data_IF_143570331183
#
_entry.id   IF_143570331183
#
_cell.length_a   1.000
_cell.length_b   1.000
_cell.length_c   1.000
_cell.angle_alpha   90.00
_cell.angle_beta   90.00
_cell.angle_gamma   90.00
#
_symmetry.space_group_name_H-M   'P 1'
#
loop_
_entity.id
_entity.type
_entity.pdbx_description
1 polymer ?
#
# COMPACT_ATOMS: atom_id res chain seq x y z
N UNK A 1 28.82 -56.02 53.25
CA UNK A 1 28.53 -57.33 53.23
C UNK A 1 27.63 -57.51 52.03
N UNK A 2 27.60 -58.45 51.34
CA UNK A 2 26.65 -59.13 50.15
C UNK A 2 26.26 -58.17 48.68
N UNK A 3 25.71 -58.34 48.01
CA UNK A 3 26.38 -57.77 46.75
C UNK A 3 24.83 -57.89 46.01
N UNK A 4 24.57 -56.61 44.96
CA UNK A 4 23.39 -56.45 44.44
C UNK A 4 23.36 -57.56 43.00
N UNK A 5 22.96 -57.70 42.31
CA UNK A 5 22.62 -58.23 40.91
C UNK A 5 22.00 -57.21 40.08
N UNK A 6 22.76 -57.46 39.12
CA UNK A 6 22.47 -56.46 37.53
C UNK A 6 21.17 -56.80 36.96
N UNK A 7 20.40 -56.00 36.63
CA UNK A 7 19.15 -55.96 35.73
C UNK A 7 19.20 -55.15 34.65
N UNK A 8 19.83 -55.58 33.52
CA UNK A 8 19.95 -54.60 32.14
C UNK A 8 18.56 -54.38 31.61
N UNK A 9 17.56 -52.87 31.14
CA UNK A 9 16.64 -52.94 30.57
C UNK A 9 16.80 -52.38 29.07
N UNK A 10 16.59 -52.93 28.03
CA UNK A 10 17.16 -51.79 27.15
C UNK A 10 16.15 -51.16 26.57
N UNK A 11 16.33 -49.62 26.35
CA UNK A 11 15.63 -48.80 25.83
C UNK A 11 16.40 -48.84 24.36
N UNK A 12 16.31 -49.68 23.72
CA UNK A 12 15.91 -49.59 22.16
C UNK A 12 14.54 -49.21 21.35
N UNK A 13 14.46 -47.72 20.94
CA UNK A 13 13.79 -47.11 20.04
C UNK A 13 13.82 -45.95 19.33
N UNK A 14 14.76 -46.03 18.07
CA UNK A 14 14.89 -45.49 17.32
C UNK A 14 13.69 -45.12 16.68
N UNK A 15 13.25 -44.28 16.95
CA UNK A 15 11.59 -43.75 16.19
C UNK A 15 12.49 -42.93 15.17
N UNK A 16 12.82 -43.47 13.94
CA UNK A 16 12.70 -43.31 12.21
C UNK A 16 11.88 -41.84 12.03
N UNK A 17 11.96 -40.74 12.31
CA UNK A 17 11.01 -39.80 11.32
C UNK A 17 10.86 -40.75 9.74
N UNK A 18 9.77 -41.27 9.41
CA UNK A 18 9.46 -41.81 7.94
C UNK A 18 9.35 -40.34 7.59
N UNK A 19 10.31 -39.88 6.69
CA UNK A 19 10.24 -38.82 5.68
C UNK A 19 8.93 -40.20 4.22
N UNK A 20 8.05 -39.18 4.68
CA UNK A 20 6.70 -39.69 3.58
C UNK A 20 7.03 -39.57 2.27
N UNK A 21 7.99 -40.25 1.62
CA UNK A 21 7.59 -40.50 0.25
C UNK A 21 6.68 -40.72 -0.10
N UNK A 22 5.57 -39.50 -0.54
CA UNK A 22 4.57 -40.07 -1.61
C UNK A 22 5.00 -40.03 -2.92
N UNK A 23 4.74 -41.19 -3.24
CA UNK A 23 5.36 -42.00 -4.40
C UNK A 23 3.50 -41.80 -4.82
N UNK A 24 3.24 -40.67 -5.65
CA UNK A 24 1.99 -40.33 -6.56
C UNK A 24 2.13 -41.55 -7.94
N UNK A 25 0.90 -42.68 -7.72
CA UNK A 25 0.92 -43.14 -9.09
C UNK A 25 0.68 -41.79 -10.10
N UNK A 26 1.30 -42.52 -11.48
CA UNK A 26 2.36 -42.04 -12.45
C UNK A 26 0.60 -41.45 -13.52
N UNK A 27 -0.21 -40.80 -12.96
CA UNK A 27 -1.19 -40.08 -13.43
C UNK A 27 -0.78 -38.52 -13.91
N UNK A 28 -0.04 -37.77 -14.63
CA UNK A 28 0.27 -36.46 -14.63
C UNK A 28 -1.13 -35.69 -13.96
N UNK A 29 -1.32 -35.43 -13.00
CA UNK A 29 -2.11 -33.91 -12.28
C UNK A 29 -1.55 -33.25 -13.41
N UNK A 30 -2.68 -32.53 -14.63
CA UNK A 30 -2.57 -31.59 -15.34
C UNK A 30 -2.56 -30.35 -14.25
N UNK A 31 -1.74 -29.82 -14.13
CA UNK A 31 -1.45 -28.14 -13.43
C UNK A 31 -2.80 -27.65 -13.08
N UNK A 32 -3.57 -27.77 -12.03
CA UNK A 32 -4.24 -27.19 -11.36
C UNK A 32 -4.20 -25.75 -11.67
N UNK A 33 -4.43 -24.89 -12.59
CA UNK A 33 -4.84 -23.93 -13.19
C UNK A 33 -5.40 -23.14 -11.99
N UNK A 34 -4.89 -22.72 -11.11
CA UNK A 34 -5.78 -21.68 -10.10
C UNK A 34 -6.17 -20.14 -10.84
N UNK A 35 -6.14 -20.46 -12.53
CA UNK A 35 -6.38 -19.56 -13.47
C UNK A 35 -8.12 -19.31 -13.04
N UNK A 36 -8.57 -18.87 -12.39
CA UNK A 36 -9.82 -18.32 -12.32
C UNK A 36 -10.16 -17.72 -13.52
N UNK A 37 -10.38 -18.81 -14.87
CA UNK A 37 -11.36 -18.34 -16.35
C UNK A 37 -12.63 -18.13 -15.98
N UNK A 38 -12.86 -18.02 -14.33
CA UNK A 38 -14.02 -17.41 -14.45
C UNK A 38 -14.71 -16.27 -14.04
N UNK A 39 -14.84 -15.75 -14.77
CA UNK A 39 -15.56 -14.21 -14.97
C UNK A 39 -16.51 -14.03 -13.80
N UNK A 40 -16.81 -14.83 -12.70
CA UNK A 40 -17.06 -14.96 -11.30
C UNK A 40 -16.54 -14.59 -10.37
N UNK A 41 -14.91 -15.31 -10.66
CA UNK A 41 -13.94 -14.43 -10.04
C UNK A 41 -13.76 -12.63 -9.29
N UNK A 42 -14.74 -11.97 -9.95
CA UNK A 42 -15.24 -10.93 -9.61
C UNK A 42 -15.63 -10.66 -8.58
N UNK A 43 -16.27 -11.41 -8.13
CA UNK A 43 -17.17 -11.36 -6.61
C UNK A 43 -16.42 -11.76 -5.50
N UNK A 44 -15.55 -11.16 -5.15
CA UNK A 44 -15.07 -11.41 -3.40
C UNK A 44 -16.65 -10.82 -2.98
N UNK A 45 -16.96 -11.85 -2.66
CA UNK A 45 -18.51 -11.91 -1.64
C UNK A 45 -17.60 -11.51 -0.60
N UNK A 46 -18.91 -10.59 -0.16
CA UNK A 46 -18.70 -9.52 0.90
C UNK A 46 -18.53 -10.31 1.98
N UNK A 47 -17.15 -11.36 2.41
CA UNK A 47 -16.66 -11.94 3.34
C UNK A 47 -17.43 -11.69 4.70
N UNK A 48 -17.62 -10.34 5.14
CA UNK A 48 -17.48 -10.14 6.06
C UNK A 48 -18.94 -9.82 6.48
N UNK A 49 -20.22 -10.09 5.63
CA UNK A 49 -21.14 -9.66 5.52
C UNK A 49 -21.87 -8.30 6.67
N UNK A 50 -21.27 -7.41 6.51
CA UNK A 50 -21.67 -6.11 7.06
C UNK A 50 -22.54 -5.11 5.96
N UNK A 51 -23.57 -4.59 7.16
CA UNK A 51 -24.53 -3.78 6.80
C UNK A 51 -23.22 -1.98 5.87
N UNK A 52 -24.13 -1.83 4.32
CA UNK A 52 -23.56 -0.93 4.22
C UNK A 52 -22.82 0.36 5.07
N UNK A 53 -21.93 0.87 5.53
CA UNK A 53 -22.28 2.01 5.93
C UNK A 53 -22.64 3.73 5.36
N UNK A 54 -22.94 4.60 6.38
CA UNK A 54 -23.65 5.36 5.61
C UNK A 54 -23.10 6.53 4.53
N UNK A 55 -21.66 6.27 4.39
CA UNK A 55 -21.15 7.42 3.41
C UNK A 55 -20.76 6.34 1.98
N UNK A 56 -21.33 5.29 1.84
CA UNK A 56 -21.40 4.24 0.92
C UNK A 56 -21.91 5.17 0.25
N UNK A 57 -22.33 5.54 -0.57
CA UNK A 57 -23.53 6.05 -1.65
C UNK A 57 -24.03 4.89 -2.52
N UNK A 58 -24.97 4.57 -3.18
CA UNK A 58 -25.23 4.11 -4.65
C UNK A 58 -24.35 4.60 -5.61
N UNK A 59 -23.51 5.69 -5.82
CA UNK A 59 -22.69 6.06 -7.03
C UNK A 59 -21.67 5.63 -6.76
N UNK A 60 -21.21 5.60 -4.98
CA UNK A 60 -20.15 4.99 -4.62
C UNK A 60 -19.81 3.56 -5.07
N UNK A 61 -21.30 2.61 -4.88
CA UNK A 61 -21.63 1.12 -5.08
C UNK A 61 -21.20 0.89 -6.24
N UNK A 62 -21.54 2.25 -7.35
CA UNK A 62 -21.08 1.46 -8.88
C UNK A 62 -20.31 1.78 -9.39
N UNK A 63 -19.04 2.89 -8.70
CA UNK A 63 -17.58 3.27 -8.83
C UNK A 63 -16.32 2.45 -8.72
N UNK A 64 -17.70 1.21 -7.45
CA UNK A 64 -16.52 0.28 -6.87
C UNK A 64 -16.75 -0.85 -7.94
N UNK A 65 -17.77 -1.36 -8.26
CA UNK A 65 -18.00 -2.33 -9.39
C UNK A 65 -17.46 -1.88 -10.43
N UNK A 66 -17.62 -0.78 -11.08
CA UNK A 66 -17.15 -0.59 -12.37
C UNK A 66 -15.30 -0.33 -12.35
N UNK A 67 -14.85 -0.19 -11.06
CA UNK A 67 -13.27 -0.19 -11.01
C UNK A 67 -12.75 -1.88 -10.99
N UNK A 68 -13.51 -2.29 -10.40
CA UNK A 68 -13.21 -3.64 -10.15
C UNK A 68 -13.25 -4.52 -11.30
N UNK A 69 -14.66 -4.30 -12.27
CA UNK A 69 -14.11 -4.81 -13.88
C UNK A 69 -13.22 -4.21 -14.60
N UNK A 70 -12.93 -2.81 -14.44
CA UNK A 70 -11.75 -2.30 -15.48
C UNK A 70 -10.47 -3.40 -14.84
N UNK A 71 -10.14 -2.92 -13.58
CA UNK A 71 -9.13 -4.18 -13.24
C UNK A 71 -9.11 -5.29 -13.32
N UNK A 72 -9.77 -6.13 -13.43
CA UNK A 72 -10.18 -7.08 -13.85
C UNK A 72 -10.03 -7.42 -15.17
N UNK A 73 -10.17 -6.86 -16.51
CA UNK A 73 -10.74 -6.64 -17.43
C UNK A 73 -9.26 -6.37 -18.17
N UNK A 74 -8.62 -5.04 -17.75
CA UNK A 74 -7.29 -4.51 -18.44
C UNK A 74 -6.24 -4.93 -17.82
N UNK A 75 -6.08 -4.82 -16.69
CA UNK A 75 -4.54 -5.34 -15.06
C UNK A 75 -4.68 -6.65 -15.33
N UNK A 76 -5.68 -7.76 -14.91
CA UNK A 76 -5.68 -8.94 -14.21
C UNK A 76 -5.06 -9.86 -15.52
N UNK A 77 -5.40 -9.95 -16.78
CA UNK A 77 -4.31 -11.16 -17.13
C UNK A 77 -2.77 -10.53 -17.19
N UNK A 78 -2.50 -9.45 -17.03
CA UNK A 78 -0.59 -9.43 -16.88
C UNK A 78 -0.93 -9.20 -15.42
N UNK A 79 -0.89 -9.61 -14.40
CA UNK A 79 -0.16 -8.91 -12.81
C UNK A 79 0.57 -10.57 -12.84
N UNK A 80 0.82 -11.39 -12.95
CA UNK A 80 1.87 -11.82 -12.91
C UNK A 80 2.97 -11.57 -13.69
N UNK A 81 2.97 -11.33 -15.25
CA UNK A 81 3.87 -10.92 -16.05
C UNK A 81 4.73 -9.85 -15.01
N UNK A 82 3.82 -8.91 -14.57
CA UNK A 82 4.18 -7.85 -13.76
C UNK A 82 5.13 -7.64 -12.88
N UNK A 83 4.57 -9.18 -11.86
CA UNK A 83 5.36 -9.30 -10.63
C UNK A 83 6.56 -9.78 -11.12
N UNK A 84 6.98 -10.97 -12.43
CA UNK A 84 8.30 -11.08 -12.90
C UNK A 84 8.48 -10.36 -13.47
N UNK A 85 8.52 -9.46 -13.90
CA UNK A 85 8.95 -8.32 -14.94
C UNK A 85 9.28 -7.21 -13.60
N UNK A 86 8.97 -7.50 -12.30
CA UNK A 86 9.40 -5.97 -11.14
C UNK A 86 8.69 -5.03 -11.98
N UNK A 87 8.03 -4.84 -12.63
CA UNK A 87 7.74 -3.29 -13.00
C UNK A 87 6.14 -3.17 -13.66
N UNK A 88 5.64 -2.54 -13.69
CA UNK A 88 4.67 -2.07 -14.33
C UNK A 88 4.97 -1.27 -15.85
N UNK A 89 4.48 -1.58 -17.19
CA UNK A 89 4.34 -0.66 -18.15
C UNK A 89 3.32 1.13 -17.60
N UNK A 90 4.48 1.98 -18.78
CA UNK A 90 3.49 3.49 -18.14
C UNK A 90 2.22 3.74 -18.95
N UNK A 91 1.79 2.79 -19.94
CA UNK A 91 0.39 2.74 -20.02
C UNK A 91 -1.05 2.14 -19.19
N UNK A 92 -0.10 1.90 -18.12
CA UNK A 92 -1.33 1.57 -17.33
C UNK A 92 -2.05 2.50 -16.42
N UNK A 93 -0.98 3.68 -16.30
CA UNK A 93 -0.88 5.09 -15.78
C UNK A 93 -2.33 5.68 -16.74
N UNK A 94 -2.01 5.88 -17.96
CA UNK A 94 -2.88 6.08 -19.11
C UNK A 94 -4.48 5.51 -19.14
N UNK A 95 -4.38 4.42 -18.90
CA UNK A 95 -5.64 3.49 -19.29
C UNK A 95 -6.35 3.67 -17.54
N UNK A 96 -5.88 3.71 -16.43
CA UNK A 96 -6.17 4.07 -14.88
C UNK A 96 -6.73 5.29 -15.04
N UNK A 97 -6.35 6.40 -15.92
CA UNK A 97 -7.08 7.77 -15.65
C UNK A 97 -7.91 7.63 -16.76
N UNK A 98 -7.83 7.22 -18.27
CA UNK A 98 -8.78 7.13 -18.89
C UNK A 98 -10.26 6.51 -18.30
N UNK A 99 -9.85 5.61 -17.25
CA UNK A 99 -11.25 4.67 -16.86
C UNK A 99 -11.67 5.65 -15.31
N UNK A 100 -10.93 6.93 -15.19
CA UNK A 100 -11.39 7.59 -14.15
C UNK A 100 -11.14 6.88 -13.01
N UNK A 101 -9.69 6.66 -12.82
CA UNK A 101 -9.64 5.96 -11.29
C UNK A 101 -8.06 6.51 -11.07
N UNK A 102 -7.84 8.03 -11.08
CA UNK A 102 -7.00 9.03 -10.94
C UNK A 102 -7.66 10.08 -10.53
N UNK A 103 -7.33 10.39 -9.27
CA UNK A 103 -7.52 11.51 -8.89
C UNK A 103 -8.84 11.98 -9.12
N UNK A 104 -9.69 11.06 -8.65
CA UNK A 104 -11.47 11.16 -8.61
C UNK A 104 -12.03 11.58 -7.07
N UNK A 105 -10.94 12.84 -6.29
CA UNK A 105 -11.81 13.37 -5.24
C UNK A 105 -11.15 15.16 -5.70
N UNK A 106 -10.57 15.10 -6.74
CA UNK A 106 -10.03 16.55 -7.54
C UNK A 106 -11.51 16.89 -8.27
N UNK A 107 -11.22 18.51 -7.85
CA UNK A 107 -12.52 19.41 -8.36
C UNK A 107 -12.37 19.08 -10.16
N UNK A 108 -13.58 18.93 -10.69
CA UNK A 108 -13.92 19.00 -11.93
C UNK A 108 -13.12 20.07 -12.99
N UNK A 109 -12.83 21.21 -12.86
CA UNK A 109 -12.15 21.90 -13.18
C UNK A 109 -10.90 22.11 -13.08
N UNK A 110 -10.04 20.65 -12.38
CA UNK A 110 -8.71 20.46 -12.67
C UNK A 110 -8.92 18.91 -13.05
N UNK A 111 -9.46 18.78 -13.56
CA UNK A 111 -10.07 17.10 -14.61
C UNK A 111 -10.19 16.01 -13.43
N UNK A 112 -10.68 16.49 -12.19
CA UNK A 112 -11.11 15.20 -11.43
C UNK A 112 -12.51 14.87 -11.65
N UNK A 113 -12.89 14.10 -11.20
CA UNK A 113 -14.80 13.58 -11.16
C UNK A 113 -15.41 14.71 -10.26
N UNK A 114 -14.85 15.44 -8.94
CA UNK A 114 -15.49 16.33 -8.20
C UNK A 114 -16.20 15.38 -6.82
N UNK A 115 -15.12 14.47 -7.11
CA UNK A 115 -15.57 13.44 -6.01
C UNK A 115 -15.13 13.93 -4.38
N UNK A 116 -15.12 13.22 -3.26
CA UNK A 116 -14.09 13.01 -1.97
C UNK A 116 -13.26 12.15 -1.54
N UNK A 117 -13.02 12.24 -0.58
CA UNK A 117 -11.59 11.13 -0.05
C UNK A 117 -12.61 9.68 -0.20
N UNK A 118 -14.22 9.78 0.01
CA UNK A 118 -14.49 8.14 -0.19
C UNK A 118 -14.30 7.49 -1.80
N UNK A 119 -14.29 8.53 -2.62
CA UNK A 119 -13.79 7.64 -4.51
C UNK A 119 -12.71 7.29 -4.17
N UNK A 120 -11.42 7.93 -3.48
CA UNK A 120 -10.55 7.55 -3.28
C UNK A 120 -10.16 5.67 -2.60
N UNK A 121 -10.79 6.24 -1.33
CA UNK A 121 -10.96 5.07 -0.34
C UNK A 121 -11.53 3.71 -1.65
N UNK A 122 -12.78 3.78 -2.40
CA UNK A 122 -13.61 2.60 -3.36
C UNK A 122 -12.18 2.33 -4.35
N UNK A 123 -11.83 3.18 -4.98
CA UNK A 123 -11.14 3.00 -5.66
C UNK A 123 -9.69 1.99 -5.18
N UNK A 124 -8.89 2.85 -4.15
CA UNK A 124 -8.10 1.69 -3.66
C UNK A 124 -8.57 0.79 -3.14
N UNK A 125 -9.56 0.53 -2.22
CA UNK A 125 -10.24 -0.80 -1.98
C UNK A 125 -10.30 -2.00 -3.15
N UNK A 126 -10.68 -1.42 -4.54
CA UNK A 126 -11.22 -1.57 -5.94
C UNK A 126 -9.33 -2.99 -6.06
N UNK A 127 -8.06 -1.44 -6.17
CA UNK A 127 -6.96 -2.37 -6.27
C UNK A 127 -6.42 -3.51 -5.33
N UNK A 128 -7.02 -3.07 -4.21
CA UNK A 128 -6.24 -4.26 -2.99
C UNK A 128 -6.85 -5.19 -3.44
N UNK A 129 -8.45 -5.52 -3.61
CA UNK A 129 -9.49 -6.82 -3.47
C UNK A 129 -8.82 -7.20 -4.84
N UNK A 130 -8.15 -6.86 -5.98
CA UNK A 130 -7.93 -7.44 -7.12
C UNK A 130 -6.12 -8.15 -7.17
N UNK A 131 -5.63 -7.54 -6.26
CA UNK A 131 -4.03 -8.17 -5.70
C UNK A 131 -2.98 -7.02 -6.53
N UNK A 132 -3.49 -5.77 -7.07
CA UNK A 132 -2.79 -4.55 -7.19
C UNK A 132 -2.27 -4.17 -5.88
N UNK A 133 -1.17 -4.18 -4.95
CA UNK A 133 -1.11 -3.58 -3.22
C UNK A 133 0.19 -2.95 -4.37
N UNK A 134 0.78 -3.23 -5.54
CA UNK A 134 1.98 -2.46 -5.90
C UNK A 134 2.14 -1.19 -6.17
N UNK A 135 0.42 -1.23 -7.28
CA UNK A 135 0.62 -0.10 -7.99
C UNK A 135 0.34 1.19 -7.21
N UNK A 136 0.97 2.07 -7.61
CA UNK A 136 1.43 3.19 -6.89
C UNK A 136 0.01 4.62 -6.89
N UNK A 137 -0.75 4.00 -7.78
CA UNK A 137 -1.84 5.02 -7.53
C UNK A 137 -2.46 5.45 -6.77
N UNK A 138 -2.51 4.61 -5.26
CA UNK A 138 -3.23 5.40 -4.50
C UNK A 138 -2.71 6.37 -3.58
N UNK A 139 -1.10 6.32 -4.10
CA UNK A 139 -0.28 7.69 -3.52
C UNK A 139 -0.74 8.66 -4.62
N UNK A 140 -0.55 8.54 -5.65
CA UNK A 140 -0.24 9.52 -6.73
C UNK A 140 -1.84 10.55 -6.50
N UNK A 141 -2.81 9.86 -6.49
CA UNK A 141 -3.98 10.16 -6.51
C UNK A 141 -4.70 10.86 -5.33
N UNK A 142 -4.38 9.71 -3.84
CA UNK A 142 -5.01 10.30 -2.45
C UNK A 142 -3.37 11.06 -1.81
N UNK A 143 -2.61 11.31 -1.91
CA UNK A 143 -1.93 12.19 -1.10
C UNK A 143 -0.70 13.21 -2.44
N UNK A 144 -0.21 12.62 -3.10
CA UNK A 144 -0.15 13.88 -3.84
C UNK A 144 -0.75 15.17 -4.98
N UNK A 145 -1.73 14.51 -5.40
CA UNK A 145 -2.58 15.51 -5.81
C UNK A 145 -3.15 16.50 -4.84
N UNK A 146 -3.81 15.84 -3.26
CA UNK A 146 -4.12 16.80 -2.76
C UNK A 146 -3.33 17.63 -2.09
N UNK A 147 -1.82 17.28 -2.06
CA UNK A 147 -0.83 18.68 -1.70
C UNK A 147 -1.13 19.81 -2.56
N UNK A 148 -1.00 19.37 -4.25
CA UNK A 148 -0.84 20.44 -5.39
C UNK A 148 -2.02 21.04 -5.07
N UNK A 149 -3.66 20.54 -4.62
CA UNK A 149 -4.66 21.05 -4.73
C UNK A 149 -4.88 22.12 -3.09
N UNK A 150 -4.46 21.82 -2.32
CA UNK A 150 -4.30 22.18 -1.09
C UNK A 150 -3.43 23.62 -0.83
N UNK A 151 -2.43 23.57 -1.21
CA UNK A 151 -1.37 24.63 -1.09
C UNK A 151 -0.41 24.98 -2.96
N UNK A 152 -0.85 24.50 -3.41
CA UNK A 152 -0.40 25.17 -5.01
C UNK A 152 -0.83 26.34 -5.42
N UNK A 153 -0.30 27.17 -6.12
CA UNK A 153 -0.48 28.51 -6.68
C UNK A 153 -2.05 27.76 -7.90
N UNK A 154 -2.99 28.47 -8.18
CA UNK A 154 -3.83 28.49 -9.32
C UNK A 154 -2.79 27.82 -10.55
N UNK A 155 -1.81 28.27 -10.94
CA UNK A 155 -1.33 27.99 -12.23
C UNK A 155 -0.36 26.69 -11.45
N UNK A 156 0.20 26.51 -10.29
CA UNK A 156 0.25 25.27 -10.15
C UNK A 156 -0.74 24.00 -10.53
N UNK A 157 -1.50 24.08 -9.78
CA UNK A 157 -3.24 23.17 -9.89
C UNK A 157 -3.80 23.15 -11.60
N UNK A 158 -3.17 24.13 -12.60
CA UNK A 158 -4.40 23.76 -13.67
C UNK A 158 -2.74 23.54 -14.72
N UNK A 159 -1.53 23.37 -14.17
CA UNK A 159 -0.36 22.98 -14.90
C UNK A 159 -0.89 21.18 -13.92
N UNK A 160 -0.71 20.85 -13.17
CA UNK A 160 -0.24 19.41 -12.75
C UNK A 160 -1.20 18.50 -12.80
N UNK A 161 -2.14 19.37 -12.01
CA UNK A 161 -3.36 18.59 -11.89
C UNK A 161 -4.84 17.53 -12.87
N UNK A 162 -4.53 18.54 -14.11
CA UNK A 162 -5.65 17.87 -14.73
C UNK A 162 -4.65 16.49 -15.87
N UNK A 163 -3.11 16.85 -16.00
CA UNK A 163 -2.47 15.65 -16.30
C UNK A 163 -1.76 14.75 -15.14
N UNK A 164 -2.14 15.06 -13.83
CA UNK A 164 -2.19 13.75 -13.18
C UNK A 164 -3.40 13.13 -13.56
N UNK A 165 -4.64 13.43 -13.22
CA UNK A 165 -5.98 12.75 -13.14
C UNK A 165 -6.02 12.08 -14.57
N UNK A 166 -5.32 12.30 -15.92
CA UNK A 166 -5.13 11.39 -16.81
C UNK A 166 -4.21 10.27 -16.90
N UNK A 167 -3.79 10.81 -16.04
CA UNK A 167 -2.15 9.43 -16.07
C UNK A 167 -0.95 10.19 -16.85
N UNK A 168 -1.52 11.05 -17.44
CA UNK A 168 -0.05 11.90 -18.71
C UNK A 168 1.06 11.94 -18.00
N UNK A 169 0.41 13.18 -16.31
CA UNK A 169 1.92 12.88 -15.48
C UNK A 169 1.78 11.67 -14.34
N UNK A 170 2.70 11.45 -13.83
CA UNK A 170 3.13 10.36 -12.74
C UNK A 170 3.53 11.11 -11.63
N UNK A 171 2.80 11.27 -10.45
CA UNK A 171 3.56 12.12 -9.24
C UNK A 171 3.60 11.25 -8.15
N UNK A 172 5.25 11.78 -7.82
CA UNK A 172 5.61 11.15 -6.43
C UNK A 172 5.53 12.29 -5.22
N UNK A 173 6.31 11.83 -3.99
CA UNK A 173 6.33 12.43 -3.19
C UNK A 173 7.91 12.27 -2.39
N UNK A 174 9.39 13.29 -2.26
CA UNK A 174 10.41 12.62 -2.16
C UNK A 174 10.16 13.09 -0.85
N UNK A 175 10.18 12.13 0.60
CA UNK A 175 10.46 12.81 1.96
C UNK A 175 11.73 12.23 2.32
N UNK A 176 12.02 10.48 2.40
CA UNK A 176 13.12 9.96 3.12
C UNK A 176 14.09 10.41 2.70
N UNK A 177 15.22 10.05 3.50
CA UNK A 177 16.41 10.00 2.54
C UNK A 177 17.68 8.75 3.41
N UNK A 178 18.51 8.42 2.74
CA UNK A 178 19.76 7.17 3.52
C UNK A 178 19.72 7.48 5.24
N UNK A 179 19.76 8.85 5.33
CA UNK A 179 19.98 9.57 6.92
C UNK A 179 18.55 9.48 7.56
N UNK A 180 17.44 10.02 6.80
CA UNK A 180 16.60 10.26 7.92
C UNK A 180 15.52 9.73 7.08
N UNK A 181 14.14 9.04 8.08
CA UNK A 181 12.83 8.49 7.89
C UNK A 181 12.06 9.09 8.85
N UNK A 182 12.09 8.66 10.22
CA UNK A 182 11.25 9.28 10.73
C UNK A 182 10.79 10.62 11.29
N UNK A 183 11.86 11.23 11.70
CA UNK A 183 12.79 12.62 11.62
C UNK A 183 12.96 13.33 10.74
N UNK A 184 11.38 13.67 10.22
CA UNK A 184 11.80 14.59 9.30
C UNK A 184 11.88 16.23 8.81
N UNK A 185 12.49 16.18 10.54
CA UNK A 185 13.21 17.44 10.63
C UNK A 185 14.74 17.46 10.53
N UNK A 186 15.41 16.13 10.04
CA UNK A 186 16.48 15.86 9.80
C UNK A 186 16.87 16.01 8.42
N UNK A 187 15.84 16.29 7.96
CA UNK A 187 16.38 16.42 5.95
C UNK A 187 17.70 17.46 5.87
N UNK A 188 18.19 16.67 5.13
CA UNK A 188 19.53 17.36 4.31
C UNK A 188 19.32 17.59 3.05
N UNK A 189 18.42 17.51 2.30
CA UNK A 189 18.47 17.45 0.93
C UNK A 189 18.05 19.12 1.09
N UNK A 190 18.65 20.31 -0.07
CA UNK A 190 18.58 21.76 0.24
C UNK A 190 18.09 22.24 -1.21
N UNK A 191 17.48 23.46 -0.71
CA UNK A 191 17.06 24.27 -2.09
C UNK A 191 17.48 25.54 -1.88
N UNK A 192 19.01 25.86 -2.17
CA UNK A 192 19.57 27.39 -2.16
C UNK A 192 18.43 27.98 -3.19
N UNK A 193 18.40 29.76 -2.47
CA UNK A 193 17.95 30.56 -3.55
C UNK A 193 19.15 30.89 -4.33
N UNK A 194 18.74 30.95 -5.56
CA UNK A 194 19.88 31.36 -6.86
C UNK A 194 18.91 32.66 -7.56
N UNK A 195 19.40 33.19 -8.08
CA UNK A 195 18.80 34.49 -9.07
C UNK A 195 17.41 34.07 -8.38
N UNK A 196 16.85 34.14 -9.51
CA UNK A 196 15.17 34.07 -9.05
C UNK A 196 14.40 32.87 -8.89
N UNK A 197 15.24 31.69 -8.37
CA UNK A 197 14.41 30.47 -8.54
C UNK A 197 15.68 29.77 -7.14
N UNK A 198 16.00 28.28 -7.43
CA UNK A 198 16.63 27.53 -5.89
C UNK A 198 17.57 26.56 -6.96
N UNK A 199 18.89 26.57 -6.46
CA UNK A 199 19.60 25.34 -6.62
C UNK A 199 19.03 24.24 -5.89
N UNK A 200 18.51 22.61 -6.02
CA UNK A 200 18.32 21.88 -5.70
C UNK A 200 19.48 20.83 -5.33
N UNK A 201 19.91 20.23 -3.80
CA UNK A 201 21.06 19.49 -3.69
C UNK A 201 20.81 18.47 -2.86
N UNK A 202 20.74 16.84 -3.20
CA UNK A 202 20.43 16.13 -2.15
C UNK A 202 20.37 14.52 -2.44
N UNK A 203 19.65 13.71 -1.95
CA UNK A 203 19.28 12.60 -2.40
C UNK A 203 18.40 11.96 -1.21
N UNK A 204 17.00 11.08 -1.96
CA UNK A 204 16.11 10.39 -1.43
C UNK A 204 16.01 9.17 -1.93
N UNK A 205 15.53 8.56 -0.78
CA UNK A 205 15.55 6.96 -0.98
C UNK A 205 14.15 6.35 -0.46
N UNK A 206 13.72 4.70 -1.15
CA UNK A 206 12.27 4.89 -0.87
C UNK A 206 10.82 5.47 -1.50
N UNK A 207 11.46 6.25 -2.88
CA UNK A 207 10.33 6.76 -3.20
C UNK A 207 9.74 6.02 -4.09
N UNK A 208 8.54 6.02 -4.23
CA UNK A 208 7.28 5.05 -4.42
C UNK A 208 7.33 6.21 -5.96
N UNK A 209 6.60 5.48 -7.17
CA UNK A 209 6.97 5.92 -8.59
C UNK A 209 8.34 6.92 -8.43
N UNK A 210 9.18 6.72 -8.44
CA UNK A 210 10.50 6.97 -8.61
C UNK A 210 11.17 6.90 -9.96
N UNK A 211 10.25 5.83 -10.45
CA UNK A 211 10.82 5.57 -12.28
C UNK A 211 10.10 6.27 -13.03
N UNK A 212 8.67 6.09 -12.80
CA UNK A 212 7.76 6.67 -13.71
C UNK A 212 7.52 8.13 -13.48
N UNK A 213 7.86 9.39 -12.22
CA UNK A 213 7.53 10.09 -11.50
C UNK A 213 7.94 11.23 -12.85
N UNK A 214 6.81 11.95 -12.96
CA UNK A 214 7.42 13.10 -14.06
C UNK A 214 6.81 14.50 -13.27
N UNK A 215 6.32 14.35 -12.14
CA UNK A 215 6.17 15.54 -10.89
C UNK A 215 6.69 14.73 -9.51
N UNK A 216 7.56 15.22 -9.20
CA UNK A 216 7.64 14.86 -7.51
C UNK A 216 8.20 16.10 -6.64
N UNK A 217 6.99 15.67 -5.94
CA UNK A 217 7.03 16.92 -4.37
C UNK A 217 8.12 16.61 -3.85
N UNK A 218 9.34 17.54 -3.46
CA UNK A 218 10.57 17.06 -2.96
C UNK A 218 10.58 17.92 -1.22
N UNK A 219 10.59 17.58 -0.65
CA UNK A 219 11.05 18.05 0.79
C UNK A 219 12.59 18.27 1.11
N UNK A 220 12.32 19.41 1.17
CA UNK A 220 14.08 19.99 1.12
C UNK A 220 14.20 21.77 1.93
N UNK A 221 15.22 21.42 2.71
CA UNK A 221 15.50 22.83 3.40
C UNK A 221 15.77 23.94 2.55
N UNK A 222 15.07 24.59 2.48
CA UNK A 222 15.05 26.31 2.17
C UNK A 222 16.11 26.81 3.21
N UNK A 223 16.03 26.92 4.57
CA UNK A 223 16.50 27.68 5.59
C UNK A 223 17.18 26.27 6.61
N UNK A 224 18.34 26.26 6.50
CA UNK A 224 18.90 25.16 7.19
C UNK A 224 19.18 25.64 9.01
N UNK A 225 19.11 26.92 9.18
CA UNK A 225 19.46 27.29 10.36
C UNK A 225 17.79 26.96 11.34
N UNK A 226 16.56 27.05 10.75
CA UNK A 226 15.02 27.17 11.10
C UNK A 226 14.55 26.18 11.53
N UNK A 227 14.93 24.73 11.34
CA UNK A 227 14.81 23.40 11.71
C UNK A 227 13.48 23.34 11.07
N UNK A 228 12.33 22.93 11.70
CA UNK A 228 10.63 22.51 10.91
C UNK A 228 10.66 23.70 9.73
N UNK A 229 10.61 25.14 10.70
CA UNK A 229 10.02 26.07 9.66
C UNK A 229 11.24 26.43 8.57
N UNK A 230 12.47 26.04 8.49
CA UNK A 230 13.23 25.67 6.98
C UNK A 230 12.83 24.88 6.23
N UNK A 231 11.81 24.38 6.26
CA UNK A 231 11.25 23.13 5.19
C UNK A 231 10.07 23.45 3.96
N UNK A 232 10.37 23.33 3.04
CA UNK A 232 9.40 23.45 1.68
C UNK A 232 9.38 22.34 1.17
N UNK A 233 8.57 22.36 0.49
CA UNK A 233 7.95 21.41 -0.41
C UNK A 233 8.09 22.11 -1.60
N UNK A 234 8.99 21.46 -2.54
CA UNK A 234 9.24 21.48 -4.59
C UNK A 234 8.51 20.64 -5.30
N UNK A 235 8.07 21.03 -6.65
CA UNK A 235 7.52 20.63 -7.76
C UNK A 235 8.49 20.70 -8.32
N UNK A 236 8.97 19.14 -8.50
CA UNK A 236 10.22 19.20 -9.80
C UNK A 236 9.61 18.08 -10.97
N UNK A 237 9.61 18.83 -12.18
CA UNK A 237 9.59 18.23 -13.49
C UNK A 237 10.67 17.63 -14.08
N UNK A 238 10.30 16.21 -13.91
CA UNK A 238 11.63 15.60 -14.08
C UNK A 238 12.31 15.15 -15.54
N UNK A 239 11.76 15.87 -16.32
CA UNK A 239 11.80 15.96 -18.39
C UNK A 239 12.84 17.17 -18.24
N UNK A 240 12.68 18.56 -17.27
CA UNK A 240 12.98 19.53 -17.53
C UNK A 240 14.19 19.81 -16.17
N UNK A 241 14.81 18.74 -15.52
CA UNK A 241 15.45 19.04 -14.58
C UNK A 241 16.77 18.23 -14.72
N UNK A 242 17.91 19.53 -15.23
CA UNK A 242 19.26 19.18 -15.72
C UNK A 242 20.39 18.93 -13.93
N UNK A 243 20.83 17.59 -14.10
CA UNK A 243 21.60 17.56 -12.59
C UNK A 243 20.09 16.69 -11.74
N UNK A 244 19.27 16.35 -11.90
CA UNK A 244 18.49 15.13 -11.87
C UNK A 244 19.00 13.82 -12.15
N UNK A 245 18.73 12.58 -11.31
CA UNK A 245 19.03 11.43 -12.17
C UNK A 245 18.15 10.57 -11.06
N UNK A 246 17.29 9.92 -11.60
CA UNK A 246 17.09 8.25 -11.53
C UNK A 246 18.11 7.44 -10.75
N UNK A 247 18.25 7.02 -9.58
CA UNK A 247 19.11 6.00 -9.31
C UNK A 247 18.09 4.12 -9.59
N UNK A 248 18.96 3.53 -8.90
CA UNK A 248 18.22 2.28 -9.31
C UNK A 248 17.29 1.72 -8.71
N UNK A 249 15.73 1.01 -9.23
CA UNK A 249 15.12 0.42 -8.97
C UNK A 249 15.46 -0.35 -7.09
N UNK A 250 14.89 -0.19 -6.12
CA UNK A 250 15.17 -1.19 -5.09
C UNK A 250 14.28 -2.40 -4.98
N UNK A 251 15.26 -3.79 -4.56
CA UNK A 251 14.82 -4.54 -4.19
C UNK A 251 14.51 -4.86 -2.98
N UNK A 252 13.11 -5.30 -2.91
CA UNK A 252 12.36 -5.15 -1.87
C UNK A 252 11.66 -6.96 -1.46
N UNK A 253 11.47 -6.58 -0.16
CA UNK A 253 11.03 -8.25 0.17
C UNK A 253 9.47 -8.76 -0.22
N UNK A 254 8.62 -7.59 -0.69
CA UNK A 254 7.63 -7.86 -1.55
C UNK A 254 7.31 -6.47 -1.64
N UNK A 255 5.85 -6.52 -2.72
CA UNK A 255 5.42 -5.26 -3.70
C UNK A 255 6.51 -5.38 -5.07
N UNK A 256 6.96 -6.35 -5.38
CA UNK A 256 7.36 -6.53 -6.36
C UNK A 256 7.32 -5.51 -7.82
N UNK A 257 6.11 -5.56 -8.06
CA UNK A 257 6.07 -4.51 -9.14
C UNK A 257 5.97 -2.89 -9.00
N UNK A 258 6.10 -2.62 -7.45
CA UNK A 258 6.01 -1.64 -7.02
C UNK A 258 7.30 -0.82 -7.82
N UNK A 259 7.23 0.63 -8.17
CA UNK A 259 8.68 1.00 -8.78
C UNK A 259 8.57 2.24 -7.51
N UNK A 260 9.80 1.61 -6.42
CA UNK A 260 10.54 1.81 -5.22
C UNK A 260 11.50 2.24 -5.42
N UNK A 261 12.57 3.87 -5.65
CA UNK A 261 13.73 3.91 -6.16
C UNK A 261 14.48 5.10 -5.02
N UNK A 262 15.44 5.10 -5.43
CA UNK A 262 16.66 6.29 -4.82
C UNK A 262 16.42 7.21 -6.05
N UNK A 263 16.80 8.99 -5.34
CA UNK A 263 16.50 10.07 -6.35
C UNK A 263 17.46 10.86 -5.91
N UNK A 264 18.56 11.48 -6.98
CA UNK A 264 19.74 12.09 -6.73
C UNK A 264 19.64 13.66 -7.29
N UNK A 265 19.82 14.81 -6.99
CA UNK A 265 19.46 16.09 -7.07
C UNK A 265 21.11 16.94 -6.93
N UNK A 266 21.78 16.89 -8.53
CA UNK A 266 23.69 17.82 -8.24
C UNK A 266 23.36 18.92 -9.00
N UNK A 267 23.16 20.11 -7.95
CA UNK A 267 23.25 21.19 -8.89
C UNK A 267 21.61 21.46 -9.84
N UNK A 268 20.67 20.87 -9.38
CA UNK A 268 19.20 21.49 -10.37
C UNK A 268 19.21 22.59 -9.94
N UNK A 269 18.49 23.51 -11.57
CA UNK A 269 18.11 24.53 -11.25
C UNK A 269 16.82 24.30 -11.33
N UNK A 270 15.63 24.97 -10.48
CA UNK A 270 14.31 25.24 -10.26
C UNK A 270 13.98 26.78 -10.73
N UNK A 271 12.90 26.89 -11.31
CA UNK A 271 12.30 28.13 -11.20
C UNK A 271 11.79 28.66 -10.10
N UNK A 272 11.28 29.70 -9.74
CA UNK A 272 10.58 29.98 -8.24
C UNK A 272 8.86 29.07 -8.27
N UNK A 273 8.94 29.37 -8.90
CA UNK A 273 7.38 28.66 -9.34
C UNK A 273 7.38 27.09 -8.93
N UNK A 274 8.45 26.47 -9.01
CA UNK A 274 8.72 25.42 -8.07
C UNK A 274 8.45 24.71 -6.88
N UNK A 275 8.55 26.06 -5.61
CA UNK A 275 7.57 26.32 -4.67
C UNK A 275 6.72 26.00 -4.41
N UNK A 276 6.29 25.00 -3.90
CA UNK A 276 4.74 24.27 -3.57
C UNK A 276 3.93 25.43 -2.83
N UNK A 277 3.32 26.65 -3.31
CA UNK A 277 2.23 27.68 -2.78
C UNK A 277 3.57 28.87 -3.07
N UNK A 278 3.35 29.69 -2.32
CA UNK A 278 3.81 30.99 -2.06
C UNK A 278 5.14 31.87 -0.80
N UNK A 279 5.06 30.80 -0.28
CA UNK A 279 5.66 31.05 1.11
C UNK A 279 6.98 29.73 1.64
N UNK A 280 8.36 30.06 1.90
CA UNK A 280 9.22 29.33 2.11
C UNK A 280 8.89 28.98 3.78
N UNK A 281 9.33 27.65 4.34
CA UNK A 281 9.38 26.95 5.47
C UNK A 281 8.14 27.32 6.25
N UNK A 282 6.82 26.49 5.01
CA UNK A 282 5.65 26.08 5.60
C UNK A 282 5.57 24.12 4.85
N UNK A 283 6.76 23.67 4.70
CA UNK A 283 6.46 22.04 4.21
C UNK A 283 6.05 21.04 5.03
N UNK A 284 6.85 21.60 6.46
CA UNK A 284 6.52 20.61 7.66
C UNK A 284 4.95 20.48 7.84
N UNK A 285 4.55 22.47 8.01
CA UNK A 285 3.04 22.15 8.14
C UNK A 285 2.56 21.12 7.85
N UNK A 286 2.20 21.79 6.29
CA UNK A 286 1.76 21.06 5.06
C UNK A 286 1.92 19.85 5.65
N UNK A 287 3.04 19.07 5.02
CA UNK A 287 3.01 17.28 5.89
C UNK A 287 2.36 16.72 7.09
N UNK A 288 2.56 17.91 8.08
CA UNK A 288 1.91 17.07 9.38
C UNK A 288 -0.14 17.43 9.47
N UNK A 289 -0.60 18.22 8.04
CA UNK A 289 -1.95 18.62 8.25
C UNK A 289 -2.48 17.54 7.03
N UNK A 290 -1.54 16.66 6.23
CA UNK A 290 -2.41 16.19 5.42
C UNK A 290 -1.66 14.29 5.81
N UNK A 291 -0.99 14.08 7.14
CA UNK A 291 -0.96 13.05 7.00
C UNK A 291 -1.82 11.69 7.85
N UNK A 292 -2.96 13.02 8.41
CA UNK A 292 -4.23 11.42 8.32
C UNK A 292 -4.91 11.48 7.07
N UNK A 293 -4.81 11.98 5.99
CA UNK A 293 -5.78 11.14 4.79
C UNK A 293 -4.32 10.21 4.31
N UNK A 294 -3.06 10.51 4.28
CA UNK A 294 -1.97 9.57 4.06
C UNK A 294 -2.13 7.91 5.23
N UNK A 295 -2.55 8.38 6.19
CA UNK A 295 -2.74 7.40 7.34
C UNK A 295 -3.59 6.36 7.07
N UNK A 296 -5.50 6.95 6.47
CA UNK A 296 -6.44 5.98 5.96
C UNK A 296 -6.49 5.85 5.24
N UNK A 297 -5.64 5.96 4.12
CA UNK A 297 -5.40 5.03 2.41
C UNK A 297 -4.80 4.53 3.01
N UNK A 298 -3.61 4.05 3.82
CA UNK A 298 -3.07 2.85 4.34
C UNK A 298 -3.65 2.05 5.22
N UNK A 299 -4.44 2.48 6.18
CA UNK A 299 -5.83 2.01 6.12
C UNK A 299 -6.51 1.20 5.62
N UNK A 300 -7.27 2.17 5.22
CA UNK A 300 -8.08 1.72 3.68
C UNK A 300 -7.98 0.05 2.99
N UNK A 301 -6.32 0.29 2.49
CA UNK A 301 -5.92 -0.87 2.14
C UNK A 301 -5.51 -1.98 2.84
N UNK A 302 -5.41 -2.27 4.27
CA UNK A 302 -4.80 -2.79 4.78
C UNK A 302 -6.15 -3.73 5.19
N UNK A 303 -7.44 -2.85 5.20
CA UNK A 303 -8.57 -3.72 5.71
C UNK A 303 -8.83 -4.42 4.12
N UNK A 304 -8.61 -4.06 3.03
CA UNK A 304 -9.12 -4.70 2.01
C UNK A 304 -8.51 -5.69 1.32
N UNK A 305 -7.06 -5.71 1.80
CA UNK A 305 -6.08 -7.12 1.86
C UNK A 305 -6.92 -8.21 3.07
N UNK A 306 -6.81 -7.53 3.97
CA UNK A 306 -7.59 -8.99 5.00
C UNK A 306 -8.43 -9.51 4.64
N UNK A 307 -9.48 -8.53 4.05
CA UNK A 307 -11.19 -9.23 3.32
C UNK A 307 -10.40 -10.04 2.06
N UNK A 308 -9.80 -9.79 1.51
CA UNK A 308 -9.45 -10.85 0.63
C UNK A 308 -8.35 -11.80 0.99
N UNK A 309 -7.40 -11.74 2.07
CA UNK A 309 -6.70 -12.96 2.57
C UNK A 309 -7.56 -13.94 3.05
N UNK A 310 -8.85 -13.66 3.71
CA UNK A 310 -9.86 -14.02 4.76
C UNK A 310 -10.42 -14.89 3.48
N UNK A 311 -10.93 -14.46 1.86
CA UNK A 311 -11.85 -14.77 0.92
C UNK A 311 -11.11 -16.24 0.42
N UNK A 312 -9.77 -15.71 -0.45
CA UNK A 312 -8.79 -16.73 -0.72
C UNK A 312 -9.01 -18.21 0.39
N UNK A 313 -8.27 -17.83 1.86
CA UNK A 313 -7.97 -18.86 2.58
C UNK A 313 -9.72 -19.71 2.68
N UNK A 314 -10.52 -19.27 2.57
CA UNK A 314 -12.21 -19.96 3.07
C UNK A 314 -12.13 -20.68 1.41
N UNK A 315 -11.69 -20.13 0.64
CA UNK A 315 -12.08 -21.06 -0.50
C UNK A 315 -11.03 -22.00 -0.87
N UNK A 316 -10.16 -21.90 -0.28
CA UNK A 316 -8.92 -23.30 -0.22
C UNK A 316 -9.02 -24.07 0.82
N UNK A 317 -9.20 -23.79 1.68
CA UNK A 317 -9.47 -24.56 2.65
C UNK A 317 -11.35 -25.22 2.40
N UNK A 318 -11.84 -24.73 1.69
CA UNK A 318 -13.42 -25.78 1.36
C UNK A 318 -12.83 -26.59 0.41
N UNK A 319 -11.72 -26.79 -0.53
CA UNK A 319 -11.10 -27.43 -1.63
C UNK A 319 -10.59 -28.36 -0.88
N UNK A 320 -9.24 -28.44 -0.19
CA UNK A 320 -8.44 -28.70 0.28
C UNK A 320 -8.92 -29.77 0.87
N UNK A 321 -7.97 -31.29 0.88
CA UNK A 321 -8.47 -32.32 1.85
C UNK A 321 -7.26 -33.00 2.13
N UNK A 322 -7.23 -33.22 3.60
CA UNK A 322 -6.61 -34.16 4.12
C UNK A 322 -6.82 -35.00 4.97
N UNK A 323 -6.28 -35.84 5.23
CA UNK A 323 -6.79 -37.25 6.75
C UNK A 323 -8.70 -37.42 6.27
N UNK A 324 -8.86 -37.03 5.21
CA UNK A 324 -10.38 -38.15 4.44
C UNK A 324 -11.01 -36.92 5.21
N UNK A 325 -10.55 -35.89 5.23
CA UNK A 325 -12.02 -34.51 4.66
C UNK A 325 -11.22 -33.35 4.76
N UNK A 326 -12.29 -32.33 4.37
CA UNK A 326 -11.47 -31.06 3.89
C UNK A 326 -11.13 -30.19 5.11
N UNK A 327 -10.06 -29.59 4.86
CA UNK A 327 -9.48 -28.54 5.59
C UNK A 327 -10.11 -27.89 6.66
N UNK A 328 -11.46 -27.06 5.70
CA UNK A 328 -12.60 -26.70 6.87
C UNK A 328 -13.19 -27.37 7.79
N UNK A 329 -13.24 -28.91 7.82
CA UNK A 329 -14.01 -29.52 8.51
C UNK A 329 -13.15 -29.97 9.86
N UNK A 330 -11.96 -29.45 10.07
CA UNK A 330 -10.82 -29.64 11.25
C UNK A 330 -11.22 -27.66 12.21
N UNK A 331 -11.40 -28.19 13.56
CA UNK A 331 -12.10 -27.36 14.44
C UNK A 331 -10.94 -26.34 14.34
N UNK A 332 -9.71 -26.73 14.71
CA UNK A 332 -8.72 -25.37 14.54
C UNK A 332 -8.69 -24.33 13.34
N UNK A 333 -8.90 -25.20 12.52
CA UNK A 333 -9.39 -23.99 10.78
C UNK A 333 -10.09 -22.92 11.18
N UNK A 334 -11.48 -23.93 11.22
CA UNK A 334 -12.67 -23.04 11.68
C UNK A 334 -12.33 -21.98 13.29
N UNK A 335 -11.91 -22.32 14.41
CA UNK A 335 -11.66 -21.60 15.29
C UNK A 335 -10.76 -19.89 14.62
N UNK A 336 -9.56 -20.37 13.94
CA UNK A 336 -8.64 -19.84 12.85
C UNK A 336 -9.93 -18.33 12.24
N UNK A 337 -10.11 -18.81 11.76
CA UNK A 337 -10.94 -18.17 10.83
C UNK A 337 -11.90 -17.39 11.20
N UNK A 338 -12.99 -18.20 12.50
CA UNK A 338 -14.03 -17.23 12.98
C UNK A 338 -13.14 -15.75 13.51
N UNK A 339 -11.87 -16.24 14.16
CA UNK A 339 -10.91 -15.26 14.96
C UNK A 339 -10.75 -14.01 14.05
N UNK A 340 -9.95 -14.44 12.67
CA UNK A 340 -9.97 -13.62 11.65
C UNK A 340 -10.69 -12.92 10.93
N UNK A 341 -12.21 -13.26 11.22
CA UNK A 341 -13.49 -12.68 10.42
C UNK A 341 -13.75 -11.82 11.54
N UNK A 342 -13.71 -11.92 13.15
CA UNK A 342 -14.22 -10.92 13.90
C UNK A 342 -13.27 -9.96 13.93
N UNK A 343 -12.04 -10.02 13.72
CA UNK A 343 -10.75 -8.59 14.14
C UNK A 343 -10.84 -8.38 12.65
N UNK A 344 -11.21 -8.18 11.26
CA UNK A 344 -11.37 -7.66 10.18
C UNK A 344 -12.58 -7.27 10.46
N UNK A 345 -13.85 -7.51 11.00
CA UNK A 345 -15.45 -7.06 11.15
C UNK A 345 -14.99 -5.99 11.63
N UNK A 346 -14.80 -6.04 13.17
CA UNK A 346 -13.96 -4.86 13.73
C UNK A 346 -13.40 -3.58 12.96
N UNK A 347 -11.98 -4.21 12.05
CA UNK A 347 -11.58 -3.05 11.83
C UNK A 347 -12.02 -2.66 10.72
N UNK A 348 -13.01 -3.32 9.99
CA UNK A 348 -13.94 -2.49 8.57
C UNK A 348 -14.63 -1.93 9.42
N UNK A 349 -15.06 -1.96 10.53
CA UNK A 349 -16.10 -1.05 11.45
C UNK A 349 -15.42 0.58 11.49
N UNK A 350 -14.13 -0.03 12.21
CA UNK A 350 -13.63 1.37 12.95
C UNK A 350 -12.67 2.13 11.43
N UNK A 351 -12.45 1.46 10.59
CA UNK A 351 -12.02 1.76 9.10
C UNK A 351 -13.80 2.66 8.84
N UNK A 352 -14.66 2.33 8.97
CA UNK A 352 -16.00 3.21 8.05
C UNK A 352 -15.87 4.24 8.62
N UNK A 353 -15.87 3.96 10.13
CA UNK A 353 -16.20 5.66 11.32
C UNK A 353 -14.84 6.45 10.52
N UNK A 354 -13.58 5.74 10.42
CA UNK A 354 -12.61 7.46 10.37
C UNK A 354 -12.74 7.83 9.03
N UNK A 355 -13.24 6.54 7.72
CA UNK A 355 -13.65 7.53 6.56
C UNK A 355 -14.73 8.86 6.43
N UNK A 356 -16.07 8.42 7.27
CA UNK A 356 -17.28 9.18 7.76
C UNK A 356 -16.33 10.50 8.32
N UNK A 357 -15.36 10.08 9.20
CA UNK A 357 -15.08 11.72 10.10
C UNK A 357 -14.07 12.37 8.82
N UNK A 358 -13.25 11.61 8.28
CA UNK A 358 -12.84 12.02 6.91
C UNK A 358 -13.26 13.36 6.45
N UNK A 359 -14.57 12.59 5.66
CA UNK A 359 -15.35 13.03 4.71
C UNK A 359 -15.59 14.70 5.32
N UNK A 360 -16.46 14.05 6.81
CA UNK A 360 -16.84 15.58 7.73
C UNK A 360 -15.89 16.93 7.66
N UNK A 361 -14.53 16.15 7.72
CA UNK A 361 -13.37 16.91 8.22
C UNK A 361 -13.14 16.88 9.37
N UNK A 362 -13.18 15.77 10.10
CA UNK A 362 -13.28 15.92 11.30
C UNK A 362 -12.84 14.87 12.08
N UNK A 363 -11.92 14.25 10.93
CA UNK A 363 -11.03 13.38 11.62
C UNK A 363 -9.46 13.77 11.63
N UNK A 364 -9.52 13.78 13.39
CA UNK A 364 -8.63 14.19 13.76
C UNK A 364 -6.58 13.14 13.79
N UNK A 365 -5.57 13.44 14.07
CA UNK A 365 -4.65 13.41 13.69
C UNK A 365 -4.69 11.35 14.43
N UNK A 366 -4.88 11.69 15.95
CA UNK A 366 -4.63 10.90 16.60
C UNK A 366 -5.48 9.47 16.53
N UNK A 367 -6.89 9.99 15.72
CA UNK A 367 -7.69 8.92 15.59
C UNK A 367 -7.06 8.08 14.23
N UNK A 368 -6.28 9.28 13.25
CA UNK A 368 -6.00 8.78 11.98
C UNK A 368 -4.69 7.68 12.17
N UNK A 369 -3.70 8.06 13.40
CA UNK A 369 -3.16 7.22 13.45
C UNK A 369 -3.18 5.83 14.70
N UNK A 370 -4.39 5.97 15.29
CA UNK A 370 -4.54 4.39 15.97
C UNK A 370 -5.71 3.95 14.70
N UNK A 371 -6.05 4.17 13.39
CA UNK A 371 -6.61 3.86 12.59
C UNK A 371 -5.28 2.80 11.82
N UNK A 372 -3.99 3.76 11.55
CA UNK A 372 -2.70 2.96 10.60
C UNK A 372 -2.70 2.02 11.21
N UNK A 373 -1.66 2.30 12.62
CA UNK A 373 -1.06 1.42 13.21
C UNK A 373 -1.67 0.19 13.53
N UNK A 374 -3.24 0.07 13.93
CA UNK A 374 -3.67 -0.93 14.23
C UNK A 374 -4.42 -1.55 12.79
N UNK A 375 -4.83 -1.32 12.17
CA UNK A 375 -5.42 -2.08 10.83
C UNK A 375 -3.95 -2.63 10.36
N UNK A 376 -2.83 -2.24 10.17
CA UNK A 376 -1.82 -2.56 10.18
C UNK A 376 -0.56 -3.53 10.33
N UNK A 377 -1.03 -3.87 11.69
CA UNK A 377 -0.44 -4.73 12.66
C UNK A 377 -1.71 -5.74 12.40
N UNK A 378 -2.51 -5.56 12.41
CA UNK A 378 -3.95 -6.34 12.17
C UNK A 378 -3.76 -7.49 10.85
N UNK A 379 -3.69 -6.66 9.74
CA UNK A 379 -3.49 -7.45 8.60
C UNK A 379 -2.64 -8.47 8.78
N UNK A 380 -1.37 -7.92 9.16
CA UNK A 380 -0.51 -8.83 9.11
C UNK A 380 -0.19 -10.26 9.89
N UNK A 381 -1.03 -10.05 11.04
CA UNK A 381 -1.58 -11.20 12.00
C UNK A 381 -2.35 -12.05 11.18
N UNK A 382 -3.27 -11.18 10.65
CA UNK A 382 -4.28 -12.11 9.72
C UNK A 382 -3.54 -12.72 8.36
N UNK A 383 -3.05 -12.25 7.66
CA UNK A 383 -2.31 -13.09 6.61
C UNK A 383 -1.20 -14.08 7.10
N UNK A 384 -0.51 -14.12 8.28
CA UNK A 384 0.43 -15.06 8.63
C UNK A 384 -0.89 -16.38 9.07
N UNK A 385 -1.92 -15.97 9.71
CA UNK A 385 -2.62 -17.03 10.45
C UNK A 385 -3.67 -17.51 9.24
N UNK A 386 -4.25 -16.53 7.92
CA UNK A 386 -4.45 -17.28 6.30
C UNK A 386 -3.37 -18.33 5.85
N UNK A 387 -1.92 -17.29 5.69
CA UNK A 387 -0.90 -18.50 5.20
C UNK A 387 -0.56 -19.56 5.94
N UNK A 388 -0.80 -19.96 6.78
CA UNK A 388 -0.74 -21.59 7.92
C UNK A 388 -1.52 -22.26 7.47
N UNK A 389 -2.78 -21.92 7.34
CA UNK A 389 -3.63 -22.93 7.33
C UNK A 389 -3.62 -23.61 5.36
N UNK A 390 -2.62 -22.99 4.75
CA UNK A 390 -2.53 -23.29 3.44
C UNK A 390 -1.12 -24.65 3.44
N UNK A 391 -0.64 -24.62 4.64
CA UNK A 391 0.60 -25.36 4.84
C UNK A 391 1.97 -25.00 3.73
N UNK A 392 2.22 -26.38 3.16
CA UNK A 392 3.43 -26.06 1.96
C UNK A 392 3.03 -25.04 0.59
N UNK A 393 1.83 -25.05 0.56
CA UNK A 393 1.62 -24.30 -1.00
C UNK A 393 1.51 -22.85 -0.19
N UNK A 394 1.53 -22.15 1.16
CA UNK A 394 1.19 -20.91 1.68
C UNK A 394 2.70 -20.55 1.40
N UNK A 395 3.99 -21.11 1.18
CA UNK A 395 4.91 -21.17 1.02
C UNK A 395 5.68 -20.54 -0.16
N UNK A 396 4.53 -21.28 -1.33
CA UNK A 396 5.06 -20.86 -2.40
C UNK A 396 4.41 -19.83 -3.04
N UNK A 397 4.95 -19.35 -4.15
CA UNK A 397 5.58 -17.97 -4.68
C UNK A 397 4.43 -17.91 -5.38
N UNK A 398 3.52 -18.75 -6.42
CA UNK A 398 1.99 -18.97 -7.06
C UNK A 398 0.57 -18.69 -6.36
N UNK A 399 1.06 -18.97 -4.73
CA UNK A 399 -0.20 -18.60 -4.32
C UNK A 399 -0.30 -17.57 -4.04
N UNK A 400 -1.44 -16.72 -4.01
CA UNK A 400 -1.77 -15.55 -3.46
C UNK A 400 -1.64 -14.75 -2.35
N UNK A 401 -1.74 -15.99 -1.14
CA UNK A 401 -1.42 -15.74 0.07
C UNK A 401 0.19 -15.42 0.93
N UNK A 402 1.08 -16.03 -0.11
CA UNK A 402 2.80 -15.97 -0.21
C UNK A 402 2.88 -14.55 -0.07
N UNK A 403 2.27 -13.79 -1.36
CA UNK A 403 2.38 -12.81 -2.06
C UNK A 403 1.84 -11.55 -1.14
N UNK A 404 0.81 -11.86 -0.65
CA UNK A 404 -0.26 -10.73 0.40
C UNK A 404 1.33 -10.80 1.65
N UNK A 405 1.56 -12.31 2.59
CA UNK A 405 2.28 -11.79 3.17
C UNK A 405 3.59 -10.98 3.15
N UNK A 406 4.32 -11.21 2.31
CA UNK A 406 5.29 -10.22 1.59
C UNK A 406 4.91 -8.73 1.47
N UNK A 407 3.91 -8.57 0.93
CA UNK A 407 3.51 -7.05 0.97
C UNK A 407 2.74 -6.18 1.60
N UNK A 408 1.78 -7.13 2.93
CA UNK A 408 1.66 -6.44 4.31
C UNK A 408 3.06 -5.94 5.03
N UNK A 409 3.72 -6.99 5.14
CA UNK A 409 4.94 -6.64 5.65
C UNK A 409 5.68 -4.76 5.68
N UNK A 410 5.24 -4.46 4.52
CA UNK A 410 5.70 -2.78 4.93
C UNK A 410 5.09 -1.54 4.92
N UNK A 411 3.82 -2.00 5.33
CA UNK A 411 2.02 -1.15 5.95
C UNK A 411 2.96 -1.24 7.21
N UNK A 412 3.28 -1.53 7.94
CA UNK A 412 4.06 -1.38 9.28
C UNK A 412 4.63 -0.30 9.26
N UNK A 413 5.88 -0.20 8.25
CA UNK A 413 6.68 1.16 8.07
C UNK A 413 6.51 2.41 7.56
N UNK A 414 5.90 2.21 6.26
CA UNK A 414 5.65 3.33 5.54
C UNK A 414 4.37 4.29 6.04
N UNK A 415 4.36 5.48 5.53
CA UNK A 415 3.23 6.47 6.24
C UNK A 415 3.44 6.95 7.67
N UNK A 416 4.53 6.82 8.12
CA UNK A 416 5.32 6.81 9.41
C UNK A 416 4.83 5.51 10.19
N UNK A 417 6.02 4.88 11.01
CA UNK A 417 5.97 3.65 11.20
C UNK A 417 5.06 3.38 12.66
N UNK A 418 4.86 2.25 12.49
CA UNK A 418 3.60 2.17 13.95
C UNK A 418 4.12 2.67 15.42
N UNK A 419 5.32 2.72 15.52
CA UNK A 419 6.02 3.31 17.08
C UNK A 419 5.70 4.88 16.50
N UNK A 420 5.71 5.46 15.45
CA UNK A 420 5.74 7.11 15.88
C UNK A 420 4.15 6.74 15.52
N UNK A 421 3.12 5.91 15.14
CA UNK A 421 1.94 6.48 15.54
C UNK A 421 1.46 6.40 16.81
N UNK A 422 2.36 4.74 17.75
CA UNK A 422 2.15 5.20 19.29
C UNK A 422 2.69 5.92 19.76
N UNK A 423 3.63 6.82 19.56
CA UNK A 423 3.99 7.94 20.26
C UNK A 423 2.97 9.47 20.10
N UNK A 424 2.22 9.65 18.73
CA UNK A 424 1.80 10.47 18.38
C UNK A 424 -0.07 10.08 19.78
N UNK A 425 -0.40 8.76 19.11
CA UNK A 425 -1.38 8.36 20.58
C UNK A 425 -0.88 8.75 22.19
N UNK A 426 -0.09 8.38 22.63
CA UNK A 426 0.71 8.38 24.11
C UNK A 426 0.81 9.95 24.29
N UNK A 427 0.89 10.74 23.61
CA UNK A 427 1.31 12.24 24.05
C UNK A 427 -0.63 12.58 24.32
N UNK A 428 -1.79 12.26 24.09
CA UNK A 428 -3.03 12.36 24.50
C UNK A 428 -3.42 11.51 25.75
N UNK A 429 -2.41 10.88 26.39
CA UNK A 429 -2.87 10.05 28.01
C UNK A 429 -1.97 10.88 28.66
#
# INVERSE_FOLDING_TARGET
>A
MAPHPAGGDEFGATETVAVCDCVVDGRRQTKHDFRSDDPQAATVTDILNLPRPAWMTEDLVLLEEQARRFIAAEFGPHLEKWHEDHFYPRDVWTKAGAAGLLCASMPEEYGGAGGTFAHEAVIDRAYALAGFDSFGAPLHSGIVAPYILRYGTEEQKRRWLPKLATGELVGAIAMSEPGTGSDLQGVRTSAKRSGNGYVLNGSKTFITNGQHADLIIVVAKTDPTQGAKGISLLGVETDDAPGFRRGRKLKKLGMDSADTSELFFEDVPLPAESLLGIEEGQGFFQLMQDLPQERLIVATHAVAMMERALATTVDYVKQRQAFGKKIIDFQNTQFVLAECKSEATVAKVFLDHCIERHIKGELDTVTASMAKYWHTDLVNSIVDRCLQLFGGYGYMDEYPISRMYRDARVQRIYAGTNEIMKVVIARTL
#
